data_IF_139500702434
#
_entry.id   IF_139500702434
#
_cell.length_a   1.000
_cell.length_b   1.000
_cell.length_c   1.000
_cell.angle_alpha   90.00
_cell.angle_beta   90.00
_cell.angle_gamma   90.00
#
_symmetry.space_group_name_H-M   'P 1'
#
loop_
_entity.id
_entity.type
_entity.pdbx_description
1 polymer ?
#
# COMPACT_ATOMS: atom_id res chain seq x y z
N UNK A 1 0.45 16.18 -26.33
CA UNK A 1 -0.21 16.63 -24.97
C UNK A 1 -0.17 14.96 -24.61
N UNK A 2 0.18 14.71 -23.02
CA UNK A 2 0.07 13.37 -22.81
C UNK A 2 -1.36 13.05 -22.02
N UNK A 3 -1.22 12.22 -22.91
CA UNK A 3 -2.28 11.11 -22.55
C UNK A 3 -2.87 10.99 -21.73
N UNK A 4 -3.84 11.28 -20.67
CA UNK A 4 -4.31 11.08 -18.76
C UNK A 4 -5.11 10.40 -19.01
N UNK A 5 -4.78 8.83 -18.18
CA UNK A 5 -5.91 8.02 -18.20
C UNK A 5 -6.06 7.81 -17.16
N UNK A 6 -7.48 7.26 -16.54
CA UNK A 6 -7.81 6.65 -15.10
C UNK A 6 -6.99 5.26 -14.74
N UNK A 7 -6.58 4.96 -13.75
CA UNK A 7 -6.00 3.74 -13.52
C UNK A 7 -6.53 3.00 -12.10
N UNK A 8 -7.38 3.75 -11.71
CA UNK A 8 -7.99 3.44 -10.32
C UNK A 8 -9.23 4.18 -9.67
N UNK A 9 -9.54 4.00 -8.81
CA UNK A 9 -10.55 4.46 -7.81
C UNK A 9 -10.62 3.93 -6.60
N UNK A 10 -11.12 4.66 -5.95
CA UNK A 10 -11.37 4.47 -4.23
C UNK A 10 -12.50 5.58 -3.93
N UNK A 11 -12.95 4.85 -2.33
CA UNK A 11 -13.55 5.79 -1.77
C UNK A 11 -13.62 7.07 -1.43
N UNK A 12 -12.24 7.53 -1.43
CA UNK A 12 -12.16 8.97 -1.08
C UNK A 12 -11.14 9.77 -2.21
N UNK A 13 -11.41 8.87 -3.64
CA UNK A 13 -10.54 9.86 -4.96
C UNK A 13 -10.54 8.84 -5.86
N UNK A 14 -9.56 9.78 -6.96
CA UNK A 14 -9.17 9.14 -8.17
C UNK A 14 -8.04 8.94 -8.86
N UNK A 15 -7.07 7.62 -9.66
CA UNK A 15 -6.43 7.96 -9.36
C UNK A 15 -5.92 7.93 -11.58
N UNK A 16 -5.35 8.62 -11.49
CA UNK A 16 -4.79 9.19 -13.12
C UNK A 16 -3.59 9.05 -13.58
N UNK A 17 -2.97 8.12 -14.42
CA UNK A 17 -1.69 8.33 -14.68
C UNK A 17 -1.51 9.55 -15.91
N UNK A 18 -0.17 10.52 -15.30
CA UNK A 18 -0.26 11.40 -16.55
C UNK A 18 1.54 10.92 -16.72
N UNK A 19 1.52 10.48 -17.87
CA UNK A 19 3.25 10.31 -18.24
C UNK A 19 3.41 9.50 -17.49
N UNK A 20 5.12 9.93 -16.96
CA UNK A 20 5.59 8.93 -15.98
C UNK A 20 5.11 8.74 -14.16
N UNK A 21 4.09 10.13 -14.14
CA UNK A 21 3.46 9.71 -12.70
C UNK A 21 2.09 9.62 -12.63
N UNK A 22 1.26 9.23 -11.29
CA UNK A 22 0.23 8.82 -10.84
C UNK A 22 -0.28 9.82 -10.67
N UNK A 23 -1.27 10.48 -10.41
CA UNK A 23 -2.26 11.64 -9.61
C UNK A 23 -3.24 11.07 -8.90
N UNK A 24 -2.99 10.81 -7.47
CA UNK A 24 -4.18 10.61 -6.50
C UNK A 24 -4.46 11.88 -6.50
N UNK A 25 -6.17 12.20 -6.52
CA UNK A 25 -6.97 13.06 -6.06
C UNK A 25 -7.78 13.01 -5.35
N UNK A 26 -7.62 13.59 -4.05
CA UNK A 26 -8.62 13.33 -3.15
C UNK A 26 -9.50 14.63 -2.97
N UNK A 27 -10.49 14.78 -2.73
CA UNK A 27 -11.25 16.32 -2.62
C UNK A 27 -11.48 16.09 -1.02
N UNK A 28 -11.53 17.30 -0.45
CA UNK A 28 -11.23 18.04 0.39
C UNK A 28 -11.84 19.08 0.94
N UNK A 29 -12.42 19.11 2.22
CA UNK A 29 -13.36 20.10 3.05
C UNK A 29 -14.64 20.64 1.95
N UNK A 30 -15.51 20.07 1.38
CA UNK A 30 -16.05 20.20 0.43
C UNK A 30 -17.78 19.68 1.46
N UNK A 31 -18.67 20.40 0.82
CA UNK A 31 -19.76 19.30 1.66
C UNK A 31 -20.69 18.91 0.86
N UNK A 32 -20.47 18.50 -0.39
CA UNK A 32 -20.99 17.56 -1.34
C UNK A 32 -20.50 15.83 -1.11
N UNK A 33 -21.82 15.16 -0.95
CA UNK A 33 -21.03 13.72 -0.27
C UNK A 33 -20.24 13.15 -1.63
N UNK A 34 -19.44 12.40 -1.67
CA UNK A 34 -18.47 11.95 -2.36
C UNK A 34 -18.43 10.48 -2.37
N UNK A 35 -19.18 10.06 -3.56
CA UNK A 35 -18.97 8.62 -3.05
C UNK A 35 -20.00 7.68 -2.10
N UNK A 36 -20.62 8.70 -1.93
CA UNK A 36 -21.79 8.21 -0.82
C UNK A 36 -21.21 8.39 0.81
N UNK A 37 -19.86 9.23 0.97
CA UNK A 37 -19.05 9.40 1.74
C UNK A 37 -19.15 11.22 2.21
N UNK A 38 -18.46 11.83 3.31
CA UNK A 38 -18.33 13.19 3.29
C UNK A 38 -17.25 12.85 3.62
N UNK A 39 -16.83 14.42 2.45
CA UNK A 39 -14.98 14.42 2.05
C UNK A 39 -14.19 14.76 3.84
N UNK A 40 -13.10 14.39 3.69
CA UNK A 40 -12.33 14.49 4.55
C UNK A 40 -11.92 15.53 4.35
N UNK A 41 -11.61 16.23 5.98
CA UNK A 41 -10.37 17.50 6.31
C UNK A 41 -9.61 17.88 5.87
N UNK A 42 -9.04 18.66 5.49
CA UNK A 42 -7.75 18.80 5.45
C UNK A 42 -6.99 18.54 5.98
N UNK A 43 -6.82 18.14 7.49
CA UNK A 43 -6.37 17.84 8.70
C UNK A 43 -6.11 16.41 9.03
N UNK A 44 -7.33 15.81 8.06
CA UNK A 44 -7.23 14.22 7.83
C UNK A 44 -6.09 13.91 6.79
N UNK A 45 -6.12 14.46 6.06
CA UNK A 45 -5.39 14.37 4.74
C UNK A 45 -3.73 14.74 4.73
N UNK A 46 -3.77 15.72 6.05
CA UNK A 46 -2.32 16.50 5.87
C UNK A 46 -1.79 15.03 7.02
N UNK A 47 -2.08 14.33 7.80
CA UNK A 47 -2.06 13.00 7.74
C UNK A 47 -1.06 12.28 7.37
N UNK A 48 -2.24 11.76 5.96
CA UNK A 48 -1.28 11.14 5.47
C UNK A 48 -0.39 11.25 3.96
N UNK A 49 -0.53 13.40 4.08
CA UNK A 49 0.95 13.97 3.55
C UNK A 49 2.15 13.70 4.51
N UNK A 50 1.72 14.02 5.87
CA UNK A 50 3.37 13.84 6.31
C UNK A 50 3.74 12.31 6.42
N UNK A 51 2.76 11.35 6.64
CA UNK A 51 3.38 9.79 6.61
C UNK A 51 4.07 9.43 4.98
N UNK A 52 3.54 10.10 4.19
CA UNK A 52 3.96 9.85 2.82
C UNK A 52 5.21 10.48 2.76
N UNK A 53 5.21 11.73 2.82
CA UNK A 53 6.98 12.08 3.26
C UNK A 53 7.84 11.12 4.57
N UNK A 54 7.49 11.05 5.58
CA UNK A 54 8.64 9.97 6.48
C UNK A 54 8.87 9.33 5.69
N UNK A 55 8.13 8.30 4.79
CA UNK A 55 8.04 6.94 3.87
C UNK A 55 9.35 7.53 3.05
N UNK A 56 8.72 8.18 1.68
CA UNK A 56 9.90 8.45 0.82
C UNK A 56 11.21 9.20 1.41
N UNK A 57 11.51 9.11 2.83
CA UNK A 57 13.08 9.53 3.14
C UNK A 57 13.30 8.16 3.33
N UNK A 58 13.05 6.90 3.90
CA UNK A 58 13.42 6.07 3.44
C UNK A 58 14.44 5.75 2.03
N UNK A 59 14.24 6.18 1.09
CA UNK A 59 14.64 6.20 -0.25
C UNK A 59 15.98 6.66 -0.34
N UNK A 60 15.95 7.72 0.40
CA UNK A 60 17.30 8.61 0.53
C UNK A 60 18.35 7.77 1.14
N UNK A 61 19.57 7.91 0.18
CA UNK A 61 20.99 7.30 0.35
C UNK A 61 21.36 8.49 1.53
N UNK A 62 21.67 8.17 2.80
CA UNK A 62 22.44 8.95 3.47
C UNK A 62 21.94 8.75 4.99
N UNK A 63 20.81 8.23 5.36
CA UNK A 63 20.00 7.50 6.44
C UNK A 63 21.22 6.50 7.13
N UNK A 64 21.38 6.27 8.42
CA UNK A 64 22.51 5.93 9.08
C UNK A 64 22.04 4.81 9.39
N UNK A 65 21.28 4.27 9.51
CA UNK A 65 20.20 2.74 9.58
C UNK A 65 19.51 2.10 8.93
N UNK A 66 18.43 2.78 8.38
CA UNK A 66 17.51 2.06 7.82
C UNK A 66 16.88 2.68 6.82
N UNK A 67 16.67 1.92 5.12
CA UNK A 67 16.33 2.30 4.31
C UNK A 67 16.08 1.05 2.99
N UNK A 68 14.89 1.69 2.40
CA UNK A 68 13.62 0.80 1.38
C UNK A 68 13.26 1.91 0.37
N UNK A 69 13.42 1.36 -1.15
CA UNK A 69 12.69 1.44 -2.01
C UNK A 69 11.37 1.42 -2.30
N UNK A 70 11.03 0.28 -1.78
CA UNK A 70 9.99 -0.59 -1.81
C UNK A 70 8.56 0.18 -1.19
N UNK A 71 8.64 1.22 -0.83
CA UNK A 71 7.18 2.38 -0.46
C UNK A 71 7.85 3.33 -2.23
N UNK A 72 6.27 3.54 -2.41
CA UNK A 72 6.00 4.41 -3.63
C UNK A 72 6.80 5.87 -3.37
N UNK A 73 7.45 6.53 -4.66
CA UNK A 73 7.90 7.81 -4.40
C UNK A 73 6.90 8.74 -4.43
N UNK A 74 6.60 9.58 -3.63
CA UNK A 74 5.86 10.30 -3.32
C UNK A 74 6.95 11.93 -4.08
N UNK A 75 6.56 12.39 -5.46
CA UNK A 75 7.29 12.94 -6.39
C UNK A 75 7.10 14.63 -5.79
N UNK A 76 5.49 14.90 -5.56
CA UNK A 76 5.00 16.62 -5.25
C UNK A 76 3.80 16.02 -4.39
N UNK A 77 2.95 16.86 -3.98
CA UNK A 77 1.63 16.71 -3.13
C UNK A 77 1.41 18.46 -3.55
N UNK A 78 0.56 18.54 -3.64
CA UNK A 78 -0.45 19.99 -4.56
C UNK A 78 -1.70 19.90 -3.96
N UNK A 79 -1.84 21.12 -3.02
CA UNK A 79 -3.34 21.79 -3.13
C UNK A 79 -4.10 22.43 -4.36
N UNK A 80 -4.87 21.93 -4.24
CA UNK A 80 -5.75 22.39 -5.78
C UNK A 80 -7.21 23.10 -5.67
N UNK A 81 -7.60 24.26 -5.98
CA UNK A 81 -8.91 24.61 -6.08
C UNK A 81 -9.55 24.69 -7.25
N UNK A 82 -10.92 24.40 -8.03
CA UNK A 82 -11.37 24.37 -9.01
C UNK A 82 -12.38 23.52 -10.06
N UNK A 83 -12.91 23.54 -10.62
CA UNK A 83 -13.54 21.81 -11.21
C UNK A 83 -12.67 21.16 -11.72
N UNK A 84 -12.78 19.79 -12.09
CA UNK A 84 -11.96 19.09 -13.17
C UNK A 84 -11.61 19.60 -14.32
N UNK A 85 -10.19 19.21 -14.87
CA UNK A 85 -9.84 19.55 -15.82
C UNK A 85 -10.97 18.90 -17.02
N UNK A 86 -11.23 19.25 -18.55
CA UNK A 86 -11.65 18.47 -19.13
C UNK A 86 -11.23 16.86 -19.75
N UNK A 87 -9.80 16.52 -19.75
CA UNK A 87 -8.88 15.70 -19.98
C UNK A 87 -9.20 14.97 -18.93
N UNK A 88 -9.52 14.92 -17.57
CA UNK A 88 -9.59 14.29 -16.18
C UNK A 88 -10.99 13.66 -16.16
N UNK A 89 -11.70 14.52 -16.94
CA UNK A 89 -13.20 13.86 -17.55
C UNK A 89 -13.29 13.27 -18.19
N UNK A 90 -12.87 13.27 -19.32
CA UNK A 90 -13.01 12.61 -20.95
C UNK A 90 -12.10 11.48 -20.35
N UNK A 91 -10.81 11.00 -19.75
CA UNK A 91 -10.32 10.00 -18.89
C UNK A 91 -10.61 9.37 -17.57
N UNK A 92 -12.46 9.99 -16.94
CA UNK A 92 -13.14 9.29 -16.22
C UNK A 92 -14.45 8.71 -16.77
N UNK A 93 -14.58 8.97 -17.99
CA UNK A 93 -15.87 8.70 -18.53
C UNK A 93 -15.08 7.47 -19.51
N UNK A 94 -14.17 7.22 -19.92
CA UNK A 94 -13.39 6.76 -20.65
C UNK A 94 -12.99 5.10 -20.11
N UNK A 95 -13.03 5.12 -18.52
CA UNK A 95 -12.53 4.18 -17.66
C UNK A 95 -14.24 3.62 -17.28
N UNK A 96 -15.30 4.08 -17.19
CA UNK A 96 -16.59 4.36 -16.64
C UNK A 96 -16.98 3.54 -17.48
N UNK A 97 -17.27 3.73 -18.94
CA UNK A 97 -17.65 3.21 -20.07
C UNK A 97 -17.11 1.49 -20.51
N UNK A 98 -15.61 1.37 -19.67
CA UNK A 98 -15.11 0.30 -19.80
C UNK A 98 -15.45 -0.82 -18.74
N UNK A 99 -15.25 -0.43 -17.60
CA UNK A 99 -15.02 -1.10 -16.13
C UNK A 99 -16.51 -0.87 -15.19
N UNK A 100 -17.46 0.04 -15.62
CA UNK A 100 -18.42 1.10 -14.58
C UNK A 100 -17.48 1.60 -13.57
N UNK A 101 -17.40 2.70 -13.40
CA UNK A 101 -17.38 3.20 -11.81
C UNK A 101 -18.14 3.23 -10.66
N UNK A 102 -17.75 3.04 -9.76
CA UNK A 102 -18.73 2.82 -8.42
C UNK A 102 -18.38 4.32 -7.73
N UNK A 103 -17.77 5.30 -8.67
CA UNK A 103 -17.36 6.52 -7.89
C UNK A 103 -18.53 7.82 -8.81
N UNK A 104 -18.82 8.47 -7.73
CA UNK A 104 -19.74 9.52 -8.65
C UNK A 104 -18.54 10.29 -9.54
N UNK A 105 -19.96 11.20 -10.86
CA UNK A 105 -18.94 11.27 -11.74
C UNK A 105 -18.45 13.14 -11.20
N UNK A 106 -17.12 13.31 -11.87
CA UNK A 106 -16.46 14.21 -11.55
C UNK A 106 -16.72 15.80 -11.28
N UNK A 107 -17.68 15.52 -12.56
CA UNK A 107 -18.35 17.14 -12.90
C UNK A 107 -18.93 17.87 -11.85
N UNK A 108 -19.47 17.07 -11.10
CA UNK A 108 -20.52 17.61 -10.20
C UNK A 108 -20.26 18.60 -8.82
N UNK A 109 -18.57 18.91 -8.87
CA UNK A 109 -17.59 19.51 -7.69
C UNK A 109 -17.76 21.08 -8.79
N UNK A 110 -17.78 21.82 -7.92
CA UNK A 110 -18.36 22.94 -7.95
C UNK A 110 -16.47 23.92 -7.82
N UNK A 111 -16.63 25.14 -8.77
CA UNK A 111 -15.18 26.12 -8.73
C UNK A 111 -14.69 26.02 -7.33
N UNK A 112 -15.63 26.13 -6.12
CA UNK A 112 -14.57 26.36 -4.70
C UNK A 112 -14.25 24.91 -3.80
N UNK A 113 -14.38 24.25 -4.64
CA UNK A 113 -13.71 22.81 -4.34
C UNK A 113 -12.35 22.22 -4.14
N UNK A 114 -12.07 22.01 -3.08
CA UNK A 114 -10.37 22.03 -2.86
C UNK A 114 -10.05 20.56 -2.74
N UNK A 115 -9.08 20.02 -2.91
CA UNK A 115 -8.44 18.53 -3.50
C UNK A 115 -7.05 19.06 -3.10
N UNK A 116 -5.87 17.77 -2.49
CA UNK A 116 -5.16 17.12 -2.39
C UNK A 116 -4.68 16.34 -3.21
N UNK A 117 -3.58 16.87 -3.87
CA UNK A 117 -3.37 16.08 -4.90
C UNK A 117 -1.99 15.35 -4.94
N UNK A 118 -1.91 14.02 -4.82
CA UNK A 118 -0.32 13.67 -4.63
C UNK A 118 0.06 12.61 -5.52
N UNK A 119 1.27 13.48 -6.55
CA UNK A 119 1.86 13.29 -7.51
C UNK A 119 3.17 11.88 -7.30
N UNK A 120 2.78 11.03 -7.91
CA UNK A 120 3.44 9.64 -7.33
C UNK A 120 3.94 9.01 -8.33
N UNK A 121 5.14 8.51 -8.06
CA UNK A 121 5.92 7.47 -9.17
C UNK A 121 4.76 6.84 -9.70
N UNK A 122 5.07 5.89 -10.67
CA UNK A 122 4.01 5.09 -11.09
C UNK A 122 5.21 3.82 -11.30
N UNK A 123 3.99 2.84 -10.38
CA UNK A 123 4.71 1.64 -9.58
C UNK A 123 4.27 0.39 -10.33
N UNK A 124 3.45 0.47 -11.49
CA UNK A 124 3.17 -0.15 -12.18
C UNK A 124 1.86 -0.64 -11.91
N UNK A 125 1.16 -2.32 -12.25
CA UNK A 125 0.01 -2.90 -12.25
C UNK A 125 -0.22 -3.40 -10.28
N UNK A 126 -1.31 -2.85 -9.68
CA UNK A 126 -1.83 -3.91 -8.53
C UNK A 126 -1.58 -5.32 -8.57
N UNK A 127 -1.61 -5.93 -7.19
CA UNK A 127 -1.19 -7.24 -7.49
C UNK A 127 -2.76 -7.72 -7.71
N UNK A 128 -3.45 -7.24 -7.31
CA UNK A 128 -4.24 -8.04 -8.14
C UNK A 128 -4.98 -8.45 -9.48
N UNK A 129 -4.39 -7.32 -10.69
CA UNK A 129 -4.41 -7.63 -11.51
C UNK A 129 -2.88 -7.91 -12.50
N UNK A 130 -1.92 -7.82 -11.40
CA UNK A 130 -0.85 -8.52 -11.89
C UNK A 130 -0.61 -10.07 -12.30
N UNK A 131 -0.30 -10.42 -13.16
CA UNK A 131 0.03 -11.78 -13.87
C UNK A 131 1.40 -12.50 -13.31
N UNK A 132 1.54 -13.08 -12.04
CA UNK A 132 2.83 -13.80 -11.75
C UNK A 132 2.92 -14.99 -12.48
N UNK A 133 4.33 -15.17 -13.03
CA UNK A 133 4.41 -16.35 -13.65
C UNK A 133 4.85 -18.28 -12.69
N UNK A 134 5.07 -17.52 -11.32
CA UNK A 134 6.11 -18.66 -11.12
C UNK A 134 6.05 -18.43 -9.45
N UNK A 135 6.58 -19.58 -8.96
CA UNK A 135 6.76 -19.59 -7.19
C UNK A 135 7.55 -18.88 -7.19
N UNK A 136 9.17 -18.46 -7.39
CA UNK A 136 10.08 -17.16 -7.35
C UNK A 136 9.82 -16.11 -7.40
N UNK A 137 8.72 -15.16 -8.26
CA UNK A 137 7.88 -14.46 -7.95
C UNK A 137 7.08 -13.98 -7.04
N UNK A 138 6.74 -15.28 -6.60
CA UNK A 138 5.89 -15.13 -5.48
C UNK A 138 6.63 -14.92 -4.14
N UNK A 139 7.63 -15.54 -3.91
CA UNK A 139 8.44 -15.78 -3.46
C UNK A 139 9.27 -13.90 -3.13
N UNK A 140 9.62 -13.91 -4.33
CA UNK A 140 10.34 -12.36 -4.28
C UNK A 140 9.16 -11.37 -3.99
N UNK A 141 7.95 -11.56 -4.34
CA UNK A 141 6.79 -10.60 -3.83
C UNK A 141 6.73 -10.20 -1.98
N UNK A 142 6.39 -11.48 -1.60
CA UNK A 142 6.77 -11.82 -0.02
C UNK A 142 7.72 -11.05 0.78
N UNK A 143 9.02 -11.28 0.35
CA UNK A 143 10.12 -11.11 0.80
C UNK A 143 10.37 -9.79 0.82
N UNK A 144 10.13 -8.94 -0.64
CA UNK A 144 10.03 -7.34 -0.73
C UNK A 144 9.24 -6.54 0.37
N UNK A 145 8.24 -7.18 0.34
CA UNK A 145 7.05 -6.24 1.23
C UNK A 145 7.48 -6.55 2.39
N UNK A 146 7.76 -7.99 2.62
CA UNK A 146 8.56 -8.52 4.46
C UNK A 146 9.51 -7.08 4.84
N UNK A 147 10.70 -6.97 3.97
CA UNK A 147 11.69 -6.46 4.50
C UNK A 147 11.22 -4.81 3.79
N UNK A 148 10.80 -4.45 3.35
CA UNK A 148 10.06 -2.85 3.35
C UNK A 148 9.08 -2.62 5.02
N UNK A 149 8.39 -3.42 5.14
CA UNK A 149 7.72 -3.51 6.55
C UNK A 149 8.67 -3.33 7.80
N UNK A 150 9.47 -4.51 7.06
CA UNK A 150 10.57 -4.57 8.39
C UNK A 150 11.42 -3.11 8.69
N UNK A 151 12.13 -2.64 7.62
CA UNK A 151 12.56 -1.58 7.58
C UNK A 151 11.60 -0.21 7.85
N UNK A 152 10.47 -0.01 7.93
CA UNK A 152 9.56 0.69 8.26
C UNK A 152 9.41 0.91 10.05
N UNK A 153 9.08 -0.19 10.07
CA UNK A 153 8.84 -0.72 11.71
C UNK A 153 9.98 -0.20 12.37
N UNK A 154 11.49 -0.74 12.09
CA UNK A 154 12.23 -0.29 13.10
C UNK A 154 12.38 1.14 12.46
N UNK A 155 12.82 2.01 11.39
CA UNK A 155 12.93 3.37 10.88
C UNK A 155 12.19 4.69 12.41
N UNK A 156 10.55 3.65 12.20
CA UNK A 156 9.60 4.77 12.63
C UNK A 156 8.09 4.06 13.31
N UNK A 157 8.48 3.04 13.34
CA UNK A 157 7.55 1.87 14.46
C UNK A 157 5.97 2.09 12.98
N UNK A 158 6.65 1.67 11.75
CA UNK A 158 5.17 2.07 10.67
C UNK A 158 4.10 1.01 10.87
N UNK A 159 2.95 0.79 10.67
CA UNK A 159 2.13 0.14 10.44
C UNK A 159 1.39 0.11 9.68
N UNK A 160 0.82 -0.33 8.03
CA UNK A 160 0.33 -0.39 7.07
C UNK A 160 -0.78 -0.30 7.54
N UNK A 161 -1.28 -1.02 7.99
CA UNK A 161 -3.15 -0.96 8.23
C UNK A 161 -3.96 -1.66 7.48
N UNK A 162 -3.27 -1.26 6.04
CA UNK A 162 -4.79 -1.58 4.91
C UNK A 162 -4.03 -2.44 3.43
N UNK A 163 -2.79 -3.30 4.01
CA UNK A 163 -2.41 -3.77 2.65
C UNK A 163 -2.71 -5.30 1.93
N UNK A 164 -4.00 -4.68 1.51
CA UNK A 164 -4.68 -5.64 0.44
C UNK A 164 -3.52 -5.63 -1.01
N UNK A 165 -4.04 -6.34 -1.53
CA UNK A 165 -3.24 -6.72 -2.88
C UNK A 165 -3.60 -5.44 -3.99
N UNK A 166 -4.64 -5.23 -3.45
CA UNK A 166 -4.75 -3.41 -4.60
C UNK A 166 -3.36 -2.80 -3.99
N UNK A 167 -2.93 -2.63 -2.82
CA UNK A 167 -2.18 -1.67 -2.07
C UNK A 167 -0.61 -2.15 -2.66
N UNK A 168 -0.01 -3.37 -3.31
CA UNK A 168 1.49 -3.54 -3.62
C UNK A 168 1.17 -3.58 -5.49
N UNK A 169 1.85 -2.66 -5.68
CA UNK A 169 2.08 -2.37 -6.97
C UNK A 169 3.66 -3.39 -7.45
N UNK A 170 3.53 -3.88 -8.58
CA UNK A 170 4.29 -4.82 -9.66
C UNK A 170 5.33 -3.87 -10.74
N UNK A 171 6.27 -3.81 -10.92
CA UNK A 171 6.41 -4.14 -11.99
C UNK A 171 7.32 -4.79 -12.78
N UNK A 172 7.59 -5.57 -13.81
CA UNK A 172 8.49 -6.39 -14.41
C UNK A 172 9.57 -5.11 -14.97
N UNK A 173 11.10 -5.75 -14.69
CA UNK A 173 12.51 -5.40 -14.98
C UNK A 173 13.22 -5.97 -14.77
N UNK A 174 14.60 -5.37 -15.70
CA UNK A 174 15.98 -6.16 -15.50
C UNK A 174 16.86 -6.28 -13.88
N UNK A 175 16.26 -5.57 -12.82
CA UNK A 175 17.16 -5.80 -12.05
C UNK A 175 17.02 -7.23 -11.28
N UNK A 176 17.96 -7.75 -10.48
CA UNK A 176 18.02 -8.87 -10.12
C UNK A 176 18.20 -8.76 -8.52
N UNK A 177 18.47 -7.91 -7.93
CA UNK A 177 18.25 -8.05 -6.65
C UNK A 177 17.66 -6.39 -6.22
N UNK A 178 16.78 -6.92 -4.92
CA UNK A 178 16.78 -5.16 -4.28
C UNK A 178 17.03 -4.82 -2.69
N UNK A 179 18.20 -4.08 -3.10
CA UNK A 179 18.96 -3.48 -1.65
C UNK A 179 17.61 -2.75 -0.78
N UNK A 180 18.20 -3.27 0.84
CA UNK A 180 17.74 -2.92 1.91
C UNK A 180 18.57 -2.33 2.96
N UNK A 181 18.24 -1.48 3.58
CA UNK A 181 19.07 -0.92 4.65
C UNK A 181 18.20 -1.28 6.18
N UNK A 182 18.88 -2.39 6.89
CA UNK A 182 18.07 -2.63 8.30
C UNK A 182 18.49 -2.10 9.62
N UNK A 183 18.76 -1.82 10.66
CA UNK A 183 19.88 -1.70 11.64
C UNK A 183 21.04 -1.74 11.15
N UNK A 184 21.34 -0.80 10.22
CA UNK A 184 23.02 -0.88 9.25
C UNK A 184 23.24 -1.50 8.49
N UNK A 185 22.46 -2.54 8.69
CA UNK A 185 23.36 -3.77 7.67
C UNK A 185 22.73 -3.56 6.68
N UNK A 186 23.17 -3.77 5.20
CA UNK A 186 22.69 -4.22 4.12
C UNK A 186 22.15 -5.16 3.93
N UNK A 187 20.93 -5.72 3.88
CA UNK A 187 20.47 -6.73 2.94
C UNK A 187 19.91 -7.16 1.32
N UNK A 188 20.16 -8.06 0.64
CA UNK A 188 19.57 -7.85 -0.52
C UNK A 188 18.96 -9.19 -0.90
N UNK A 189 17.54 -8.69 -1.54
CA UNK A 189 16.59 -9.65 -1.71
C UNK A 189 16.82 -9.81 -3.09
N UNK A 190 16.42 -11.35 -3.98
CA UNK A 190 16.10 -11.48 -5.14
C UNK A 190 15.23 -11.00 -5.59
N UNK A 191 15.16 -10.40 -7.01
CA UNK A 191 13.58 -9.99 -7.10
C UNK A 191 13.12 -10.99 -8.10
N UNK A 192 13.65 -12.07 -8.52
CA UNK A 192 13.43 -12.71 -9.83
C UNK A 192 12.52 -11.53 -10.83
N UNK A 193 13.28 -10.66 -11.47
CA UNK A 193 12.65 -9.75 -12.35
C UNK A 193 11.47 -8.81 -12.12
N UNK A 194 10.92 -9.02 -10.94
CA UNK A 194 9.75 -8.35 -10.41
C UNK A 194 10.16 -7.27 -9.40
N UNK A 195 9.80 -5.57 -9.32
CA UNK A 195 9.72 -4.65 -8.16
C UNK A 195 8.47 -4.96 -7.70
N UNK A 196 8.59 -3.98 -6.36
CA UNK A 196 7.42 -4.00 -5.38
C UNK A 196 7.44 -2.73 -5.05
N UNK A 197 6.18 -1.90 -5.22
CA UNK A 197 6.00 -0.80 -4.53
C UNK A 197 4.86 -1.25 -4.00
N UNK A 198 4.65 -0.60 -2.59
CA UNK A 198 4.01 -0.51 -1.45
C UNK A 198 3.12 1.07 -1.77
N UNK A 199 1.90 0.48 -1.60
CA UNK A 199 0.86 2.52 -1.96
C UNK A 199 0.28 2.60 -0.70
N UNK A 200 -0.68 3.93 -0.81
CA UNK A 200 -1.96 3.92 0.11
C UNK A 200 -1.94 3.53 1.70
N UNK A 201 -1.55 4.82 2.20
CA UNK A 201 -1.24 5.12 3.64
C UNK A 201 -2.33 5.78 4.51
N UNK A 202 -3.39 5.34 3.71
CA UNK A 202 -4.37 6.44 4.53
C UNK A 202 -4.71 5.76 5.99
N UNK A 203 -4.50 4.75 5.77
CA UNK A 203 -5.24 3.65 7.34
C UNK A 203 -3.74 3.59 8.08
N UNK A 204 -3.04 3.91 7.52
CA UNK A 204 -1.19 3.94 8.05
C UNK A 204 -1.33 4.23 9.66
N UNK A 205 -0.26 3.97 10.46
CA UNK A 205 0.54 4.71 11.80
C UNK A 205 1.75 4.28 11.51
N UNK A 206 2.49 6.05 11.92
CA UNK A 206 4.03 6.38 11.97
C UNK A 206 3.79 7.20 13.83
N UNK A 207 5.25 6.85 13.98
CA UNK A 207 6.43 7.71 14.35
C UNK A 207 7.07 8.07 13.94
N UNK A 208 6.67 9.39 13.85
CA UNK A 208 7.74 10.49 13.10
C UNK A 208 9.27 10.80 13.89
N UNK A 209 8.73 10.87 15.19
CA UNK A 209 9.45 10.90 15.99
C UNK A 209 9.32 12.79 16.83
N UNK A 210 8.75 13.38 16.15
CA UNK A 210 8.08 14.35 16.55
C UNK A 210 6.44 14.03 17.20
N UNK A 211 5.80 13.05 16.54
CA UNK A 211 4.39 12.69 16.70
C UNK A 211 4.56 11.38 16.62
N UNK A 212 2.81 11.05 16.97
CA UNK A 212 2.63 9.74 16.14
C UNK A 212 1.43 10.36 15.25
N UNK A 213 1.27 9.90 13.69
CA UNK A 213 0.51 10.17 12.74
C UNK A 213 -0.25 9.05 12.59
N UNK A 214 -1.58 8.77 12.78
CA UNK A 214 -2.53 7.69 12.68
C UNK A 214 -4.15 7.93 12.35
N UNK A 215 -4.67 7.15 11.52
CA UNK A 215 -5.95 7.68 11.48
C UNK A 215 -6.70 6.56 12.59
N UNK A 216 -7.72 7.47 13.23
CA UNK A 216 -8.65 6.48 14.32
C UNK A 216 -9.54 5.75 13.65
N UNK A 217 -9.32 4.74 13.40
CA UNK A 217 -10.55 3.94 12.82
C UNK A 217 -11.77 3.32 13.94
N UNK A 218 -11.67 3.69 15.26
CA UNK A 218 -12.51 3.55 15.95
C UNK A 218 -13.85 4.57 15.37
N UNK A 219 -13.33 5.34 14.24
CA UNK A 219 -14.48 6.53 14.11
C UNK A 219 -15.31 5.36 13.07
N UNK A 220 -14.54 4.60 12.44
CA UNK A 220 -15.31 4.30 11.37
C UNK A 220 -15.73 2.78 11.38
N UNK A 221 -17.10 1.97 12.16
CA UNK A 221 -17.55 1.00 12.69
C UNK A 221 -17.70 -0.34 11.25
N UNK A 222 -18.12 0.92 10.10
CA UNK A 222 -18.55 -0.01 8.60
C UNK A 222 -17.34 -0.79 7.87
N UNK A 223 -16.14 -0.48 8.87
CA UNK A 223 -14.78 -1.03 7.78
C UNK A 223 -14.47 -2.60 8.85
N UNK A 224 -15.48 -2.84 9.63
CA UNK A 224 -15.10 -4.02 10.64
C UNK A 224 -16.33 -5.14 10.36
N UNK A 225 -17.69 -4.32 9.44
CA UNK A 225 -18.77 -5.10 9.12
C UNK A 225 -18.32 -5.56 8.15
N UNK A 226 -17.73 -5.73 7.15
CA UNK A 226 -17.76 -6.64 6.19
C UNK A 226 -17.56 -7.89 5.90
N UNK A 227 -18.03 -8.42 5.08
CA UNK A 227 -18.55 -10.38 4.78
C UNK A 227 -17.67 -11.13 5.68
N UNK A 228 -17.97 -11.92 6.74
CA UNK A 228 -16.84 -13.10 7.15
C UNK A 228 -16.22 -13.95 6.83
N UNK A 229 -16.65 -14.08 5.28
CA UNK A 229 -16.18 -15.16 4.00
C UNK A 229 -14.73 -14.45 3.87
N UNK A 230 -14.64 -12.81 3.34
CA UNK A 230 -13.93 -11.88 2.60
C UNK A 230 -12.73 -11.91 3.58
N UNK A 231 -11.25 -12.13 3.16
CA UNK A 231 -9.94 -12.13 3.30
C UNK A 231 -9.83 -10.84 4.25
N UNK A 232 -9.85 -9.83 3.34
CA UNK A 232 -9.65 -8.38 4.00
C UNK A 232 -10.32 -8.19 5.47
N UNK A 233 -11.71 -8.20 5.22
CA UNK A 233 -12.57 -7.65 6.14
C UNK A 233 -11.94 -8.81 7.42
N UNK A 234 -11.69 -9.66 7.58
CA UNK A 234 -11.25 -10.94 8.69
C UNK A 234 -10.10 -10.37 9.25
N UNK A 235 -9.03 -9.59 8.43
CA UNK A 235 -8.00 -8.80 8.86
C UNK A 235 -8.00 -7.72 9.53
N UNK A 236 -9.26 -6.68 9.02
CA UNK A 236 -9.38 -5.69 9.85
C UNK A 236 -9.97 -5.87 10.85
N UNK A 237 -10.92 -6.64 11.35
CA UNK A 237 -11.41 -7.33 12.60
C UNK A 237 -9.97 -8.08 13.73
N UNK A 238 -9.47 -9.04 12.64
CA UNK A 238 -7.74 -9.19 14.17
C UNK A 238 -7.07 -8.33 13.99
N UNK A 239 -6.70 -7.17 13.47
CA UNK A 239 -6.28 -5.79 13.99
C UNK A 239 -7.31 -5.54 15.09
N UNK A 240 -8.48 -4.72 14.77
CA UNK A 240 -9.41 -4.62 16.02
C UNK A 240 -8.98 -5.06 17.63
N UNK A 241 -9.01 -6.77 17.62
CA UNK A 241 -8.57 -7.39 18.28
C UNK A 241 -8.01 -7.38 19.08
N UNK A 242 -6.62 -6.89 18.24
CA UNK A 242 -5.14 -6.77 18.59
C UNK A 242 -4.64 -5.45 19.10
N UNK A 243 -5.47 -4.52 18.36
CA UNK A 243 -5.27 -3.33 19.07
C UNK A 243 -6.28 -2.59 20.59
N UNK A 244 -7.40 -3.52 20.25
CA UNK A 244 -8.01 -3.57 21.83
C UNK A 244 -8.80 -1.99 21.44
N UNK A 245 -9.24 -0.95 19.87
CA UNK A 245 -9.85 -0.19 19.70
C UNK A 245 -8.58 0.88 20.21
N UNK A 246 -7.67 0.87 20.28
CA UNK A 246 -5.79 1.59 20.89
C UNK A 246 -5.34 2.26 19.48
N UNK A 247 -6.08 2.35 18.14
CA UNK A 247 -4.97 2.95 17.08
C UNK A 247 -3.67 3.83 17.21
N UNK A 248 -3.75 4.33 18.04
CA UNK A 248 -2.68 5.11 18.17
C UNK A 248 -1.58 4.34 18.78
N UNK A 249 -1.40 3.64 19.43
CA UNK A 249 -0.56 2.41 19.60
C UNK A 249 0.78 1.59 18.63
N UNK A 250 1.46 1.30 18.84
CA UNK A 250 2.15 0.48 17.96
C UNK A 250 1.87 -0.71 18.59
N UNK A 251 1.18 -1.23 17.13
CA UNK A 251 1.45 -3.29 17.18
C UNK A 251 1.75 -3.41 15.77
N UNK A 252 3.04 -3.99 15.91
CA UNK A 252 3.70 -4.51 14.47
C UNK A 252 3.41 -5.41 14.24
N UNK A 253 2.14 -6.21 15.25
CA UNK A 253 1.38 -7.93 14.61
C UNK A 253 0.69 -7.12 13.60
N UNK A 254 0.30 -6.38 13.15
CA UNK A 254 -1.06 -5.78 11.63
C UNK A 254 -0.27 -5.94 11.16
N UNK A 255 0.80 -5.05 10.76
CA UNK A 255 2.12 -5.67 9.08
C UNK A 255 1.98 -7.34 9.22
N UNK A 256 2.19 -8.29 10.34
CA UNK A 256 2.22 -9.43 10.01
C UNK A 256 0.68 -10.13 9.50
N UNK A 257 -0.21 -9.57 10.46
CA UNK A 257 -1.55 -10.00 9.75
C UNK A 257 -1.97 -9.62 7.93
N UNK A 258 -0.93 -8.54 7.46
CA UNK A 258 -1.10 -8.31 6.38
C UNK A 258 -0.55 -9.24 5.58
N UNK A 259 1.09 -9.91 5.86
CA UNK A 259 1.66 -10.21 5.38
C UNK A 259 0.61 -11.99 5.55
N UNK A 260 0.40 -12.51 6.47
CA UNK A 260 -0.67 -13.33 6.21
C UNK A 260 -1.75 -13.77 5.27
N UNK A 261 -2.33 -12.17 4.95
CA UNK A 261 -3.14 -12.08 3.98
C UNK A 261 -2.74 -12.08 2.96
N UNK A 262 -1.49 -11.89 2.23
CA UNK A 262 -1.12 -11.81 0.85
C UNK A 262 -0.88 -13.30 0.72
N UNK A 263 -0.46 -13.89 1.65
CA UNK A 263 0.22 -15.45 1.62
C UNK A 263 -1.73 -16.24 1.11
N UNK A 264 -2.57 -15.89 1.81
CA UNK A 264 -4.15 -16.10 1.33
C UNK A 264 -4.22 -15.90 0.17
N UNK A 265 -3.83 -14.89 -0.27
CA UNK A 265 -3.95 -14.23 -1.74
C UNK A 265 -3.70 -14.84 -2.92
N UNK A 266 -2.34 -15.53 -2.32
CA UNK A 266 -1.35 -16.23 -3.02
C UNK A 266 -1.72 -17.38 -3.18
N UNK A 267 -2.47 -18.50 -2.26
CA UNK A 267 -3.01 -19.99 -2.17
C UNK A 267 -4.15 -19.93 -3.19
N UNK A 268 -5.09 -18.61 -2.58
CA UNK A 268 -6.45 -19.03 -3.10
C UNK A 268 -6.78 -17.98 -4.33
N UNK A 269 -6.51 -17.05 -4.60
CA UNK A 269 -6.80 -15.93 -5.89
C UNK A 269 -6.03 -15.85 -6.96
N UNK A 270 -4.74 -16.18 -6.89
CA UNK A 270 -3.86 -16.24 -7.14
C UNK A 270 -3.37 -17.23 -8.39
N UNK A 271 -2.96 -17.62 -9.64
CA UNK A 271 -2.59 -18.01 -10.87
C UNK A 271 -1.55 -18.38 -11.47
N UNK A 272 -0.68 -18.77 -10.81
CA UNK A 272 1.25 -19.02 -11.30
C UNK A 272 1.36 -20.69 -11.57
N UNK A 273 2.81 -20.61 -12.23
CA UNK A 273 3.30 -21.93 -12.32
C UNK A 273 3.28 -22.59 -10.52
N UNK A 274 3.03 -23.42 -10.06
CA UNK A 274 3.88 -23.86 -8.41
C UNK A 274 3.61 -25.92 -9.04
N UNK A 275 4.23 -25.97 -7.89
CA UNK A 275 3.79 -27.35 -7.03
C UNK A 275 3.21 -27.86 -5.66
N UNK A 276 2.85 -29.01 -5.76
CA UNK A 276 2.36 -29.42 -4.22
C UNK A 276 3.26 -28.76 -3.14
N UNK A 277 4.57 -28.88 -3.10
CA UNK A 277 5.28 -28.37 -2.42
C UNK A 277 5.20 -27.07 -2.13
N UNK A 278 5.13 -26.56 -3.29
CA UNK A 278 5.25 -24.72 -3.23
C UNK A 278 4.00 -24.25 -1.99
N UNK A 279 3.10 -24.88 -2.52
CA UNK A 279 1.54 -24.56 -1.70
C UNK A 279 1.35 -24.74 -0.14
N UNK A 280 2.46 -25.82 0.00
CA UNK A 280 2.46 -26.58 1.57
C UNK A 280 3.80 -25.53 2.15
N UNK A 281 4.85 -24.90 1.35
CA UNK A 281 5.41 -24.01 2.09
C UNK A 281 5.05 -22.98 2.15
N UNK A 282 4.08 -22.12 1.25
CA UNK A 282 3.16 -21.49 2.13
C UNK A 282 2.31 -21.93 2.86
N UNK A 283 1.78 -22.32 3.43
CA UNK A 283 0.81 -22.88 4.07
C UNK A 283 1.42 -22.56 5.83
N UNK A 284 3.06 -23.43 5.11
CA UNK A 284 4.02 -23.83 6.60
C UNK A 284 4.63 -22.11 6.92
N UNK A 285 4.82 -21.16 6.04
CA UNK A 285 5.11 -19.99 6.35
C UNK A 285 4.11 -18.88 6.49
N UNK A 286 2.87 -19.15 6.36
CA UNK A 286 1.55 -18.75 7.11
C UNK A 286 1.19 -18.81 8.48
N UNK A 287 1.69 -20.29 8.77
CA UNK A 287 1.51 -20.78 10.28
C UNK A 287 2.12 -20.58 11.36
N UNK A 288 3.61 -20.41 10.60
CA UNK A 288 4.36 -19.51 11.23
C UNK A 288 4.41 -18.46 11.68
N UNK A 289 3.74 -17.38 10.82
CA UNK A 289 3.24 -15.76 11.13
C UNK A 289 2.64 -15.78 12.20
N UNK A 290 2.10 -17.05 12.02
CA UNK A 290 0.97 -16.43 13.58
C UNK A 290 1.34 -16.26 15.12
N UNK A 291 3.13 -16.91 15.08
CA UNK A 291 4.00 -17.12 16.24
C UNK A 291 4.75 -15.76 15.97
N UNK A 292 4.96 -14.68 15.04
CA UNK A 292 6.00 -13.40 14.93
C UNK A 292 5.19 -11.60 15.24
N UNK A 293 6.10 -11.37 15.92
CA UNK A 293 5.32 -10.16 16.18
C UNK A 293 5.10 -9.05 15.70
N UNK A 294 5.91 -8.86 14.55
CA UNK A 294 6.52 -7.78 13.71
C UNK A 294 7.35 -8.22 12.25
N UNK A 295 6.82 -7.41 11.27
CA UNK A 295 7.63 -7.98 9.93
C UNK A 295 8.70 -8.16 9.73
N UNK A 296 9.86 -7.10 10.95
CA UNK A 296 11.55 -8.17 11.27
C UNK A 296 11.08 -9.05 11.74
N UNK A 297 10.68 -9.79 12.60
CA UNK A 297 10.44 -10.92 13.03
C UNK A 297 10.04 -12.01 11.72
N UNK A 298 8.96 -11.86 10.98
CA UNK A 298 8.67 -12.87 9.72
C UNK A 298 10.02 -12.41 8.77
N UNK A 299 10.48 -11.95 8.43
CA UNK A 299 11.57 -11.61 7.63
C UNK A 299 12.72 -12.61 8.44
N UNK A 300 13.07 -13.10 9.34
CA UNK A 300 13.70 -13.95 9.65
C UNK A 300 13.72 -15.83 9.60
N UNK A 301 12.05 -15.52 8.85
CA UNK A 301 11.94 -16.82 8.95
C UNK A 301 12.26 -17.65 8.04
N UNK A 302 12.43 -18.92 7.94
CA UNK A 302 13.64 -20.00 6.99
C UNK A 302 13.08 -20.10 5.60
N UNK A 303 11.76 -19.67 5.26
CA UNK A 303 11.04 -19.45 3.85
C UNK A 303 11.95 -17.85 3.27
N UNK A 304 12.75 -17.42 3.78
CA UNK A 304 13.18 -15.96 3.12
C UNK A 304 15.20 -16.55 3.08
N UNK A 305 15.35 -17.28 3.67
CA UNK A 305 16.92 -17.67 3.93
C UNK A 305 17.81 -17.46 2.56
N UNK A 306 17.37 -18.13 1.67
CA UNK A 306 17.88 -18.23 0.48
C UNK A 306 17.42 -17.29 -0.28
N UNK A 307 16.51 -16.36 0.03
CA UNK A 307 15.83 -14.64 -0.94
C UNK A 307 16.66 -14.01 -0.37
N UNK A 308 17.61 -14.08 0.47
CA UNK A 308 18.44 -12.79 1.30
C UNK A 308 20.02 -13.40 1.10
N UNK A 309 20.52 -12.40 1.15
CA UNK A 309 21.97 -12.75 0.82
C UNK A 309 22.34 -11.46 2.10
N UNK A 310 23.64 -11.27 2.79
CA UNK A 310 23.89 -10.18 3.71
C UNK A 310 25.22 -9.52 3.09
N UNK A 311 25.40 -8.72 2.58
CA UNK A 311 26.28 -7.98 1.82
C UNK A 311 27.86 -7.07 3.02
#
# INVERSE_FOLDING_TARGET
MNNIVKIGEGTYGEAFKAGASVCKIVPVDGDLLVNGEVQKRSEEVLEEVLLSFTLNSLRQEGRANCGSRNFIETKDIRLCQGTYDASLITAWEDWDAKHGSENDHPKEFSEDQCYVVFVLADGGRDLESFVLLNFDEARSLLVQVTAALAVAEVACEFEHRDLHWGNVLLVRNESTKMEFKLEGRKICGKTFGISVSIIDFTLSRINSGEAILFLDLSLDPALFEGPKTDRQSETYRKMKEITEDCWEGSFPKTNVLWLQYLVDILLLKKSFQRTTKDERDLRSLKKRMQSYDSAKDALSDPFFTDLLEDE
#
